data_IF_870978883060
#
_entry.id   IF_870978883060
#
_cell.length_a   1.000
_cell.length_b   1.000
_cell.length_c   1.000
_cell.angle_alpha   90.00
_cell.angle_beta   90.00
_cell.angle_gamma   90.00
#
_symmetry.space_group_name_H-M   'P 1'
#
loop_
_entity.id
_entity.type
_entity.pdbx_description
1 polymer ?
#
# COMPACT_ATOMS: atom_id res chain seq x y z
N UNK A 1 -55.81 18.53 -29.71
CA UNK A 1 -54.73 17.42 -29.48
C UNK A 1 -54.27 17.63 -28.37
N UNK A 2 -54.47 16.22 -27.41
CA UNK A 2 -53.06 15.95 -26.01
C UNK A 2 -51.85 15.71 -27.17
N UNK A 3 -50.60 15.34 -27.26
CA UNK A 3 -49.46 14.93 -27.81
C UNK A 3 -49.12 13.86 -26.84
N UNK A 4 -49.26 12.60 -27.45
CA UNK A 4 -48.86 11.70 -26.17
C UNK A 4 -47.30 10.98 -26.09
N UNK A 5 -46.25 12.21 -26.37
CA UNK A 5 -45.07 11.66 -26.94
C UNK A 5 -44.20 12.12 -25.47
N UNK A 6 -44.85 12.73 -24.80
CA UNK A 6 -44.00 13.86 -23.61
C UNK A 6 -44.00 12.92 -22.73
N UNK A 7 -44.66 11.62 -22.46
CA UNK A 7 -44.88 10.93 -21.27
C UNK A 7 -43.61 9.67 -20.99
N UNK A 8 -43.26 9.44 -22.63
CA UNK A 8 -41.84 8.32 -22.94
C UNK A 8 -40.72 8.48 -22.42
N UNK A 9 -40.45 10.02 -22.29
CA UNK A 9 -39.31 10.19 -21.76
C UNK A 9 -38.58 10.65 -20.23
N UNK A 10 -39.67 10.97 -19.36
CA UNK A 10 -39.51 11.16 -17.81
C UNK A 10 -39.24 9.25 -17.76
N UNK A 11 -39.88 8.16 -17.86
CA UNK A 11 -39.27 7.31 -17.08
C UNK A 11 -38.44 6.49 -17.76
N UNK A 12 -37.35 6.49 -18.46
CA UNK A 12 -35.85 6.09 -19.08
C UNK A 12 -35.15 7.15 -17.88
N UNK A 13 -35.43 8.44 -17.83
CA UNK A 13 -33.98 9.46 -16.86
C UNK A 13 -34.24 9.15 -15.56
N UNK A 14 -35.63 9.20 -14.80
CA UNK A 14 -35.55 8.56 -13.34
C UNK A 14 -35.18 7.17 -13.11
N UNK A 15 -35.33 5.89 -14.06
CA UNK A 15 -34.74 4.78 -14.21
C UNK A 15 -33.15 4.99 -13.77
N UNK A 16 -32.10 6.13 -14.68
CA UNK A 16 -30.87 5.97 -15.32
C UNK A 16 -30.65 6.53 -13.66
N UNK A 17 -31.33 7.53 -13.00
CA UNK A 17 -30.60 8.66 -11.89
C UNK A 17 -31.85 7.68 -10.93
N UNK A 18 -32.06 6.77 -10.71
CA UNK A 18 -32.85 6.00 -9.37
C UNK A 18 -30.98 4.66 -9.34
N UNK A 19 -31.14 4.24 -10.35
CA UNK A 19 -29.62 3.42 -10.64
C UNK A 19 -28.26 4.18 -10.16
N UNK A 20 -28.39 5.00 -10.47
CA UNK A 20 -27.21 6.30 -9.95
C UNK A 20 -26.77 6.62 -8.21
N UNK A 21 -27.78 5.68 -7.35
CA UNK A 21 -27.56 6.01 -6.30
C UNK A 21 -28.62 4.58 -5.53
N UNK A 22 -28.05 3.93 -5.83
CA UNK A 22 -28.38 2.20 -5.42
C UNK A 22 -27.83 2.35 -3.55
N UNK A 23 -28.83 1.55 -3.13
CA UNK A 23 -28.57 1.65 -1.42
C UNK A 23 -27.29 1.23 -1.03
N UNK A 24 -26.44 0.12 -1.77
CA UNK A 24 -25.20 -0.35 -1.55
C UNK A 24 -24.31 0.87 -1.97
N UNK A 25 -24.75 1.80 -3.34
CA UNK A 25 -23.57 2.77 -3.86
C UNK A 25 -23.65 3.83 -2.29
N UNK A 26 -25.03 4.41 -1.41
CA UNK A 26 -24.87 5.06 -0.50
C UNK A 26 -24.35 4.77 0.45
N UNK A 27 -24.47 3.35 0.67
CA UNK A 27 -23.80 2.37 1.92
C UNK A 27 -22.04 2.71 1.90
N UNK A 28 -21.63 2.19 0.68
CA UNK A 28 -19.88 2.18 0.48
C UNK A 28 -19.70 3.97 0.41
N UNK A 29 -20.14 4.90 -0.05
CA UNK A 29 -19.93 6.39 0.27
C UNK A 29 -20.18 6.50 1.34
N UNK A 30 -21.30 6.69 2.44
CA UNK A 30 -21.05 6.31 3.63
C UNK A 30 -19.56 6.07 4.84
N UNK A 31 -19.33 4.77 4.07
CA UNK A 31 -17.76 4.05 4.72
C UNK A 31 -16.73 4.89 4.28
N UNK A 32 -16.99 5.43 3.34
CA UNK A 32 -15.53 5.77 2.44
C UNK A 32 -15.43 7.80 3.21
N UNK A 33 -16.93 8.02 3.92
CA UNK A 33 -16.95 9.12 4.39
C UNK A 33 -16.34 8.95 6.04
N UNK A 34 -16.87 8.34 6.80
CA UNK A 34 -16.45 7.58 7.76
C UNK A 34 -15.42 7.45 8.11
N UNK A 35 -14.30 6.39 7.11
CA UNK A 35 -12.44 6.06 6.90
C UNK A 35 -12.24 8.02 6.89
N UNK A 36 -12.47 8.32 6.18
CA UNK A 36 -11.61 10.30 5.90
C UNK A 36 -12.16 11.02 7.07
N UNK A 37 -13.09 11.02 7.42
CA UNK A 37 -13.29 11.90 9.14
C UNK A 37 -12.05 11.03 10.15
N UNK A 38 -12.46 9.86 10.33
CA UNK A 38 -11.69 9.01 11.45
C UNK A 38 -9.91 9.14 10.83
N UNK A 39 -9.34 9.38 9.51
CA UNK A 39 -7.97 9.61 9.34
C UNK A 39 -7.75 11.11 9.71
N UNK A 40 -9.12 11.89 9.52
CA UNK A 40 -8.21 13.25 9.82
C UNK A 40 -8.42 13.71 11.00
N UNK A 41 -9.27 13.34 12.12
CA UNK A 41 -9.39 13.56 13.34
C UNK A 41 -8.37 12.77 14.10
N UNK A 42 -7.20 11.88 13.34
CA UNK A 42 -6.37 10.99 13.96
C UNK A 42 -4.98 11.90 14.23
N UNK A 43 -3.93 11.56 14.94
CA UNK A 43 -2.73 12.25 14.89
C UNK A 43 -2.02 11.64 13.46
N UNK A 44 -1.26 12.99 12.96
CA UNK A 44 -1.13 12.32 11.36
C UNK A 44 0.19 10.99 11.61
N UNK A 45 0.89 11.05 12.49
CA UNK A 45 1.60 9.40 12.40
C UNK A 45 1.00 8.30 12.87
N UNK A 46 -0.14 8.32 13.32
CA UNK A 46 -0.74 6.94 13.38
C UNK A 46 -2.20 6.97 12.66
N UNK A 47 -2.44 7.76 11.65
CA UNK A 47 -3.16 7.80 10.63
C UNK A 47 -2.45 7.28 9.36
N UNK A 48 -0.76 7.42 9.05
CA UNK A 48 -0.53 7.31 8.34
C UNK A 48 0.13 5.86 8.41
N UNK A 49 0.49 5.11 9.91
CA UNK A 49 0.61 3.90 9.48
C UNK A 49 -0.66 3.28 9.25
N UNK A 50 -1.79 3.69 9.93
CA UNK A 50 -3.28 2.59 9.25
C UNK A 50 -3.40 2.55 7.92
N UNK A 51 -3.19 3.88 7.44
CA UNK A 51 -3.34 3.61 5.79
C UNK A 51 -2.12 2.80 5.03
N UNK A 52 -0.84 2.93 5.25
CA UNK A 52 0.31 2.06 5.56
C UNK A 52 -0.17 0.43 5.41
N UNK A 53 -0.49 -0.42 6.32
CA UNK A 53 -0.62 -0.91 6.70
C UNK A 53 -1.95 -1.82 6.03
N UNK A 54 -2.84 -1.18 5.81
CA UNK A 54 -4.06 -1.67 4.99
C UNK A 54 -3.88 -1.59 3.64
N UNK A 55 -3.16 -0.54 3.13
CA UNK A 55 -2.70 -0.48 1.18
C UNK A 55 -1.64 -1.88 1.30
N UNK A 56 -0.94 -1.79 2.35
CA UNK A 56 -0.06 -3.63 2.17
C UNK A 56 -1.04 -4.94 2.35
N UNK A 57 -2.16 -4.47 3.07
CA UNK A 57 -2.89 -5.84 2.92
C UNK A 57 -3.67 -5.86 1.84
N UNK A 58 -4.27 -4.99 0.92
CA UNK A 58 -4.46 -4.73 -0.49
C UNK A 58 -3.88 -4.95 -1.50
N UNK A 59 -2.31 -5.00 -1.31
CA UNK A 59 -0.98 -5.62 -1.82
C UNK A 59 -0.83 -7.07 -2.25
N UNK A 60 -2.09 -7.68 -1.65
CA UNK A 60 -1.89 -9.23 -1.57
C UNK A 60 -1.25 -9.65 -3.05
N UNK A 61 0.38 -10.03 -3.31
CA UNK A 61 0.71 -11.27 -3.82
C UNK A 61 1.12 -11.33 -5.30
N UNK A 62 0.31 -10.00 -6.19
CA UNK A 62 0.66 -10.02 -7.34
C UNK A 62 0.00 -10.95 -8.51
N UNK A 63 -0.29 -10.59 -9.67
CA UNK A 63 0.20 -9.71 -10.14
C UNK A 63 -1.41 -9.18 -11.31
N UNK A 64 -1.04 -7.33 -11.40
CA UNK A 64 -1.93 -6.76 -12.64
C UNK A 64 -1.80 -6.59 -13.70
N UNK A 65 -1.94 -7.96 -14.63
CA UNK A 65 -1.44 -7.62 -16.13
C UNK A 65 -2.37 -6.65 -16.56
N UNK A 66 -1.58 -4.78 -17.00
CA UNK A 66 -2.80 -4.29 -17.36
C UNK A 66 -1.79 -2.63 -17.22
N UNK A 67 -0.27 -2.82 -17.11
CA UNK A 67 0.09 -1.10 -17.16
C UNK A 67 1.42 -2.12 -18.27
N UNK A 68 1.44 -0.80 -19.21
CA UNK A 68 2.38 -1.16 -20.28
C UNK A 68 3.92 -1.37 -19.97
N UNK A 69 4.34 -1.02 -18.83
CA UNK A 69 5.61 -0.44 -18.46
C UNK A 69 5.88 -1.28 -16.60
N UNK A 70 5.16 -2.48 -16.66
CA UNK A 70 5.40 -3.21 -15.71
C UNK A 70 5.09 -2.92 -14.11
N UNK A 71 5.49 -3.87 -13.27
CA UNK A 71 5.09 -3.42 -11.47
C UNK A 71 6.45 -2.98 -11.15
N UNK A 72 5.82 -1.76 -10.33
CA UNK A 72 7.50 -0.99 -9.44
C UNK A 72 8.52 -1.80 -9.42
N UNK A 73 7.93 -2.88 -8.66
CA UNK A 73 8.59 -4.03 -8.36
C UNK A 73 9.73 -4.70 -9.01
N UNK A 74 9.09 -4.80 -10.40
CA UNK A 74 9.74 -5.71 -11.51
C UNK A 74 10.77 -4.65 -12.37
N UNK A 75 10.40 -3.03 -12.34
CA UNK A 75 11.37 -2.21 -12.97
C UNK A 75 12.35 -2.23 -11.76
N UNK A 76 12.13 -2.03 -10.79
CA UNK A 76 13.50 -1.97 -9.36
C UNK A 76 14.03 -3.15 -9.66
N UNK A 77 14.13 -4.40 -10.15
CA UNK A 77 14.67 -5.26 -9.88
C UNK A 77 15.51 -5.39 -11.79
N UNK A 78 15.22 -5.28 -12.05
CA UNK A 78 15.77 -4.72 -13.48
C UNK A 78 16.91 -3.61 -13.01
N UNK A 79 16.87 -2.48 -12.96
CA UNK A 79 17.49 -1.61 -12.24
C UNK A 79 19.02 -2.03 -11.47
N UNK A 80 17.99 -2.54 -10.35
CA UNK A 80 19.22 -3.48 -8.89
C UNK A 80 20.33 -4.16 -9.94
N UNK A 81 19.69 -5.27 -11.12
CA UNK A 81 20.45 -6.25 -11.60
C UNK A 81 21.42 -5.52 -12.68
N UNK A 82 20.95 -4.43 -13.13
CA UNK A 82 22.17 -3.18 -13.89
C UNK A 82 22.89 -2.36 -13.38
N UNK A 83 22.77 -1.85 -11.88
CA UNK A 83 23.17 -0.58 -11.67
C UNK A 83 24.99 -1.60 -10.97
N UNK A 84 25.96 -0.51 -11.20
CA UNK A 84 26.68 -0.71 -10.18
C UNK A 84 26.82 -0.95 -9.07
N UNK A 85 27.93 -1.77 -8.19
CA UNK A 85 27.58 -1.99 -7.24
C UNK A 85 27.52 -0.79 -6.28
N UNK A 86 28.54 -0.03 -6.43
CA UNK A 86 28.86 1.07 -5.56
C UNK A 86 27.38 2.39 -5.88
N UNK A 87 26.68 2.34 -6.75
CA UNK A 87 25.06 2.77 -7.09
C UNK A 87 23.98 2.52 -6.24
N UNK A 88 24.71 0.87 -6.11
CA UNK A 88 23.24 -0.11 -5.77
C UNK A 88 23.36 0.43 -4.44
N UNK A 89 24.95 0.25 -3.31
CA UNK A 89 24.94 0.33 -2.08
C UNK A 89 24.46 1.70 -1.80
N UNK A 90 25.06 3.04 -2.49
CA UNK A 90 24.11 4.63 -2.39
C UNK A 90 23.43 4.51 -2.50
N UNK A 91 22.35 4.27 -3.02
CA UNK A 91 20.78 4.02 -3.38
C UNK A 91 19.87 3.60 -2.28
N UNK A 92 20.64 2.00 -2.02
CA UNK A 92 20.22 1.40 -0.64
C UNK A 92 19.90 1.95 0.46
N UNK A 93 21.40 2.55 0.84
CA UNK A 93 21.80 3.48 2.30
C UNK A 93 20.89 4.54 2.17
N UNK A 94 20.37 5.16 0.92
CA UNK A 94 20.03 6.67 0.85
C UNK A 94 18.37 6.31 1.32
N UNK A 95 17.85 5.17 0.64
CA UNK A 95 16.53 4.71 0.61
C UNK A 95 16.26 4.01 1.89
N UNK A 96 17.23 3.66 2.35
CA UNK A 96 17.21 2.79 4.13
C UNK A 96 16.96 4.24 5.01
N UNK A 97 17.62 5.13 4.54
CA UNK A 97 17.63 6.70 6.01
C UNK A 97 16.28 7.37 5.53
N UNK A 98 15.70 7.40 3.94
CA UNK A 98 14.52 8.00 4.03
C UNK A 98 13.69 7.48 4.52
N UNK A 99 14.01 6.06 4.61
CA UNK A 99 12.47 5.08 5.42
C UNK A 99 12.76 5.66 6.91
N UNK A 100 13.13 5.73 7.45
CA UNK A 100 13.31 5.84 8.78
C UNK A 100 12.09 6.94 9.55
N UNK A 101 11.54 8.11 8.65
CA UNK A 101 10.62 9.05 8.40
C UNK A 101 9.64 8.75 8.07
N UNK A 102 9.17 7.23 7.54
CA UNK A 102 8.06 7.10 6.49
C UNK A 102 7.10 5.60 7.52
N UNK A 103 6.45 6.04 7.31
CA UNK A 103 5.01 5.09 7.37
C UNK A 103 4.79 3.79 6.53
N UNK A 104 6.28 2.64 7.47
CA UNK A 104 6.27 1.49 6.79
C UNK A 104 5.26 0.60 7.05
N UNK A 105 4.45 -0.21 6.45
CA UNK A 105 3.96 -1.17 6.59
C UNK A 105 4.41 -2.30 7.42
N UNK A 106 3.72 -3.28 8.74
CA UNK A 106 4.91 -4.25 9.18
C UNK A 106 5.22 -4.63 8.58
N UNK A 107 4.71 -5.57 7.65
CA UNK A 107 5.26 -6.48 6.42
C UNK A 107 6.47 -6.13 5.62
N UNK A 108 6.15 -4.67 5.03
CA UNK A 108 7.26 -3.82 4.69
C UNK A 108 8.28 -4.12 5.46
N UNK A 109 8.59 -3.52 6.82
CA UNK A 109 9.64 -3.43 7.39
C UNK A 109 10.24 -5.03 7.39
N UNK A 110 9.47 -5.85 8.11
CA UNK A 110 9.88 -7.58 7.95
C UNK A 110 10.63 -8.17 6.71
N UNK A 111 10.32 -7.66 5.25
CA UNK A 111 10.82 -8.09 4.04
C UNK A 111 11.87 -7.07 4.33
N UNK A 112 12.43 -6.01 4.66
CA UNK A 112 13.70 -5.25 4.63
C UNK A 112 14.27 -5.90 5.77
N UNK A 113 14.08 -6.13 6.15
CA UNK A 113 14.69 -7.06 7.49
C UNK A 113 15.56 -7.98 7.40
N UNK A 114 14.53 -8.42 6.57
CA UNK A 114 14.92 -10.45 6.21
C UNK A 114 15.78 -10.35 4.88
N UNK A 115 15.73 -9.10 4.22
CA UNK A 115 16.75 -8.64 2.90
C UNK A 115 18.31 -8.57 3.76
N UNK A 116 18.31 -7.93 4.25
CA UNK A 116 19.45 -7.76 5.60
C UNK A 116 20.05 -8.99 6.15
N UNK A 117 19.11 -9.21 6.14
CA UNK A 117 19.55 -10.58 7.79
C UNK A 117 20.31 -11.16 6.72
N UNK A 118 19.64 -11.99 5.27
CA UNK A 118 20.28 -12.57 4.15
C UNK A 118 21.40 -12.43 3.83
N UNK A 119 22.12 -11.38 3.96
CA UNK A 119 23.28 -10.61 3.45
C UNK A 119 24.40 -10.64 3.81
N UNK A 120 23.99 -11.44 5.58
CA UNK A 120 24.95 -11.21 6.69
C UNK A 120 26.11 -12.58 6.44
N UNK A 121 27.12 -12.86 6.78
CA UNK A 121 27.70 -13.94 6.85
C UNK A 121 27.24 -14.72 8.82
N UNK A 122 27.66 -15.81 8.72
CA UNK A 122 27.11 -17.22 9.28
C UNK A 122 27.63 -16.58 10.50
N UNK A 123 29.00 -15.95 11.16
CA UNK A 123 29.48 -15.38 12.01
C UNK A 123 28.74 -14.24 12.69
N UNK A 124 28.28 -12.95 11.27
CA UNK A 124 27.43 -12.06 12.03
C UNK A 124 26.12 -12.37 12.43
N UNK A 125 25.50 -13.22 12.04
CA UNK A 125 23.98 -13.80 12.34
C UNK A 125 24.02 -14.69 13.67
N UNK A 126 25.28 -15.59 14.24
CA UNK A 126 25.54 -15.56 15.07
C UNK A 126 25.80 -14.85 16.61
N UNK A 127 26.69 -13.93 16.58
CA UNK A 127 26.98 -12.73 17.29
C UNK A 127 25.61 -11.77 16.88
N UNK A 128 25.05 -12.02 16.02
CA UNK A 128 23.25 -10.88 16.63
C UNK A 128 22.70 -11.15 17.25
N UNK A 129 22.48 -13.22 17.10
CA UNK A 129 21.22 -14.24 17.93
C UNK A 129 22.17 -14.52 19.59
N UNK A 130 23.41 -13.97 19.35
CA UNK A 130 23.68 -14.46 21.17
C UNK A 130 23.49 -12.92 21.81
N UNK A 131 23.36 -11.89 21.23
CA UNK A 131 23.49 -10.40 21.88
C UNK A 131 21.63 -10.53 22.21
N UNK A 132 20.71 -10.72 21.44
CA UNK A 132 19.76 -10.99 21.61
C UNK A 132 19.35 -12.03 22.56
N UNK A 133 19.85 -13.25 22.51
CA UNK A 133 19.46 -14.65 23.31
C UNK A 133 19.95 -13.67 25.00
N UNK A 134 21.32 -13.00 25.13
CA UNK A 134 21.80 -12.80 26.28
C UNK A 134 20.88 -11.60 26.93
N UNK A 135 20.65 -10.34 26.26
CA UNK A 135 19.44 -9.65 27.10
C UNK A 135 17.95 -9.97 27.44
N UNK A 136 17.87 -11.13 26.66
CA UNK A 136 16.53 -11.61 27.20
C UNK A 136 16.87 -12.76 28.47
N UNK A 137 18.00 -12.80 29.12
CA UNK A 137 18.11 -13.05 30.60
C UNK A 137 18.51 -12.21 31.71
N UNK A 138 18.29 -11.07 31.39
CA UNK A 138 18.49 -9.87 32.23
C UNK A 138 16.96 -9.48 32.82
#
# INVERSE_FOLDING_TARGET
MKNPGALAGATGADFEAARFKGEGYRLRAEWARAVWFALDHCHPEDAAQVCAGYLDTLSTGGPALGVPFGTTAGEAMIWAESAPVNELAAYVAAGLDRLRGLALARNARKRLFWAIWKSFGPEDRRAFLSQVNGRGRA
#
